data_IF_114687267040
#
_entry.id   IF_114687267040
#
_cell.length_a   1.000
_cell.length_b   1.000
_cell.length_c   1.000
_cell.angle_alpha   90.00
_cell.angle_beta   90.00
_cell.angle_gamma   90.00
#
_symmetry.space_group_name_H-M   'P 1'
#
loop_
_entity.id
_entity.type
_entity.pdbx_description
1 polymer ?
#
# COMPACT_ATOMS: atom_id res chain seq x y z
N UNK A 1 -9.90 -65.07 18.91
CA UNK A 1 -10.51 -63.53 18.69
C UNK A 1 -9.64 -62.33 19.32
N UNK A 2 -9.18 -61.90 18.17
CA UNK A 2 -8.24 -61.02 18.20
C UNK A 2 -9.07 -58.97 18.03
N UNK A 3 -8.97 -58.43 19.16
CA UNK A 3 -9.49 -56.79 18.83
C UNK A 3 -9.50 -55.93 17.85
N UNK A 4 -10.13 -55.03 17.53
CA UNK A 4 -9.76 -54.06 16.57
C UNK A 4 -8.37 -53.32 17.15
N UNK A 5 -7.67 -52.87 16.50
CA UNK A 5 -6.25 -51.80 16.38
C UNK A 5 -6.86 -50.56 15.68
N UNK A 6 -7.50 -49.68 16.94
CA UNK A 6 -7.51 -48.40 16.74
C UNK A 6 -6.14 -47.73 15.53
N UNK A 7 -6.73 -46.87 14.39
CA UNK A 7 -5.44 -46.61 13.79
C UNK A 7 -6.03 -45.27 13.95
N UNK A 8 -5.63 -44.28 14.31
CA UNK A 8 -6.30 -43.13 14.33
C UNK A 8 -5.32 -41.76 14.82
N UNK A 9 -4.42 -42.04 13.03
CA UNK A 9 -3.30 -40.86 13.06
C UNK A 9 -3.68 -39.75 12.62
N UNK A 10 -4.24 -38.69 13.25
CA UNK A 10 -4.52 -37.52 13.09
C UNK A 10 -3.59 -36.60 12.05
N UNK A 11 -3.82 -36.88 11.32
CA UNK A 11 -2.82 -35.66 10.15
C UNK A 11 -2.70 -34.04 10.81
N UNK A 12 -1.50 -34.29 11.70
CA UNK A 12 -1.13 -32.99 11.52
C UNK A 12 -0.76 -32.34 10.60
N UNK A 13 -1.20 -31.19 10.21
CA UNK A 13 -1.49 -29.85 9.41
C UNK A 13 0.06 -29.14 9.49
N UNK A 14 0.76 -29.52 8.72
CA UNK A 14 1.90 -28.61 8.78
C UNK A 14 1.57 -27.47 9.02
N UNK A 15 1.75 -26.42 9.65
CA UNK A 15 1.82 -25.19 9.78
C UNK A 15 3.51 -24.82 9.31
N UNK A 16 4.07 -23.53 8.60
CA UNK A 16 4.64 -23.78 7.64
C UNK A 16 6.36 -22.83 8.71
N UNK A 17 7.02 -23.51 8.72
CA UNK A 17 8.10 -23.44 9.46
C UNK A 17 8.97 -21.87 8.76
N UNK A 18 8.44 -21.09 10.03
CA UNK A 18 9.20 -19.74 9.93
C UNK A 18 10.93 -20.15 9.35
N UNK A 19 11.15 -19.95 8.65
CA UNK A 19 12.89 -19.78 8.22
C UNK A 19 13.86 -19.00 9.75
N UNK A 20 13.33 -17.72 9.55
CA UNK A 20 13.60 -16.77 11.02
C UNK A 20 12.75 -16.10 11.41
N UNK A 21 12.99 -15.11 12.61
CA UNK A 21 12.23 -14.46 12.89
C UNK A 21 11.71 -13.01 12.22
N UNK A 22 12.65 -12.81 11.57
CA UNK A 22 12.00 -11.66 10.29
C UNK A 22 10.82 -11.90 9.37
N UNK A 23 10.48 -13.55 9.00
CA UNK A 23 10.05 -13.92 8.40
C UNK A 23 8.76 -13.48 8.75
N UNK A 24 8.34 -13.71 10.00
CA UNK A 24 7.35 -13.76 11.11
C UNK A 24 6.91 -12.30 11.29
N UNK A 25 7.23 -11.35 10.99
CA UNK A 25 6.90 -9.96 11.63
C UNK A 25 5.83 -9.32 9.87
N UNK A 26 4.69 -8.96 10.96
CA UNK A 26 3.86 -8.23 9.84
C UNK A 26 4.34 -6.84 9.68
N UNK A 27 4.54 -6.69 8.07
CA UNK A 27 5.09 -5.44 7.48
C UNK A 27 3.87 -5.34 6.46
N UNK A 28 4.34 -3.92 5.90
CA UNK A 28 3.60 -3.17 4.74
C UNK A 28 4.60 -3.95 3.34
N UNK A 29 4.11 -4.13 2.24
CA UNK A 29 4.82 -4.35 1.25
C UNK A 29 4.38 -3.59 -0.10
N UNK A 30 4.64 -3.23 -1.05
CA UNK A 30 4.02 -2.77 -1.88
C UNK A 30 4.29 -4.07 -3.14
N UNK A 31 3.55 -4.68 -3.55
CA UNK A 31 3.46 -5.88 -4.72
C UNK A 31 2.86 -4.93 -5.98
N UNK A 32 3.74 -5.59 -7.22
CA UNK A 32 2.78 -5.27 -8.54
C UNK A 32 1.84 -6.49 -9.00
N UNK A 33 0.87 -6.19 -9.69
CA UNK A 33 0.09 -7.33 -9.97
C UNK A 33 0.33 -6.90 -11.56
N UNK A 34 -0.76 -8.31 -12.32
CA UNK A 34 -0.79 -7.66 -14.34
C UNK A 34 -1.50 -7.93 -14.44
N UNK A 35 -1.76 -7.18 -15.69
CA UNK A 35 -3.34 -7.53 -16.40
C UNK A 35 -4.06 -6.22 -15.50
N UNK A 36 -4.13 -5.25 -14.70
CA UNK A 36 -5.08 -4.80 -13.87
C UNK A 36 -6.08 -5.33 -13.45
N UNK A 37 -5.31 -6.65 -12.26
CA UNK A 37 -6.44 -7.62 -11.15
C UNK A 37 -5.85 -7.17 -9.72
N UNK A 38 -5.77 -5.54 -10.23
CA UNK A 38 -5.70 -5.00 -8.71
C UNK A 38 -6.59 -5.31 -7.81
N UNK A 39 -7.98 -5.25 -8.27
CA UNK A 39 -9.22 -5.31 -7.46
C UNK A 39 -9.32 -6.96 -7.77
N UNK A 40 -9.32 -7.70 -7.95
CA UNK A 40 -8.84 -9.23 -8.18
C UNK A 40 -8.29 -9.64 -6.30
N UNK A 41 -6.95 -9.13 -6.78
CA UNK A 41 -6.05 -9.56 -5.76
C UNK A 41 -6.74 -8.98 -4.25
N UNK A 42 -7.31 -7.49 -4.15
CA UNK A 42 -8.16 -6.87 -3.18
C UNK A 42 -9.14 -8.40 -2.90
N UNK A 43 -9.93 -8.65 -3.11
CA UNK A 43 -11.16 -9.29 -2.64
C UNK A 43 -10.78 -10.56 -2.48
N UNK A 44 -9.45 -11.08 -2.92
CA UNK A 44 -8.60 -12.20 -2.28
C UNK A 44 -8.35 -11.91 -1.22
N UNK A 45 -7.32 -11.13 -0.98
CA UNK A 45 -6.83 -10.43 0.54
C UNK A 45 -7.68 -10.44 1.40
N UNK A 46 -9.29 -9.48 0.93
CA UNK A 46 -10.14 -9.40 2.10
C UNK A 46 -10.51 -10.56 2.93
N UNK A 47 -10.91 -11.82 1.82
CA UNK A 47 -11.30 -13.14 1.96
C UNK A 47 -10.54 -13.52 3.53
N UNK A 48 -9.14 -13.32 3.19
CA UNK A 48 -8.03 -14.17 4.06
C UNK A 48 -7.85 -13.49 4.79
N UNK A 49 -8.73 -12.06 5.13
CA UNK A 49 -8.50 -11.17 6.51
C UNK A 49 -7.08 -10.30 6.31
N UNK A 50 -6.27 -10.49 4.96
CA UNK A 50 -5.51 -9.53 5.02
C UNK A 50 -5.42 -8.38 4.97
N UNK A 51 -4.53 -7.05 5.71
CA UNK A 51 -4.99 -5.48 5.53
C UNK A 51 -4.18 -5.66 4.25
N UNK A 52 -5.22 -4.92 3.39
CA UNK A 52 -4.73 -4.25 1.73
C UNK A 52 -5.01 -2.62 1.68
N UNK A 53 -4.47 -2.07 1.23
CA UNK A 53 -4.34 -0.88 0.25
C UNK A 53 -4.13 -0.70 -1.24
N UNK A 54 -5.16 -0.34 -2.25
CA UNK A 54 -5.16 0.37 -3.22
C UNK A 54 -5.32 1.65 -3.23
N UNK A 55 -4.43 2.45 -3.60
CA UNK A 55 -4.67 4.04 -3.92
C UNK A 55 -5.63 3.87 -5.32
N UNK A 56 -6.82 4.70 -4.80
CA UNK A 56 -8.03 5.12 -5.78
C UNK A 56 -8.41 6.27 -5.88
N UNK A 57 -8.88 7.16 -7.13
CA UNK A 57 -9.25 8.14 -7.84
C UNK A 57 -10.17 8.17 -8.46
N UNK A 58 -11.20 9.42 -8.22
CA UNK A 58 -12.84 9.10 -9.94
C UNK A 58 -11.84 9.42 -10.88
N UNK A 59 -12.68 8.57 -11.94
CA UNK A 59 -12.56 8.89 -13.73
C UNK A 59 -14.24 8.80 -13.72
N UNK A 60 -14.17 9.93 -15.19
CA UNK A 60 -15.27 10.07 -15.57
C UNK A 60 -15.43 9.17 -17.09
N UNK A 61 -15.64 8.30 -16.73
CA UNK A 61 -16.10 7.08 -18.04
C UNK A 61 -17.65 7.53 -18.92
N UNK A 62 -17.70 7.57 -19.90
CA UNK A 62 -18.71 7.69 -21.05
C UNK A 62 -19.70 6.39 -21.15
N UNK A 63 -20.06 6.08 -20.89
CA UNK A 63 -21.17 4.50 -20.71
C UNK A 63 -22.59 4.82 -21.55
N UNK A 64 -22.82 4.48 -22.00
CA UNK A 64 -24.05 4.72 -22.90
C UNK A 64 -24.37 6.33 -23.25
N UNK A 65 -23.59 7.24 -23.66
CA UNK A 65 -23.52 8.35 -23.84
C UNK A 65 -23.43 9.14 -22.66
N UNK A 66 -23.37 8.62 -21.85
CA UNK A 66 -23.67 9.28 -20.41
C UNK A 66 -22.26 9.31 -19.33
N UNK A 67 -22.36 10.63 -19.26
CA UNK A 67 -20.91 10.58 -18.21
C UNK A 67 -21.24 10.00 -16.30
N UNK A 68 -20.63 8.67 -16.69
CA UNK A 68 -20.07 8.42 -15.14
C UNK A 68 -19.30 8.02 -15.13
N UNK A 69 -19.34 8.24 -13.22
CA UNK A 69 -18.37 8.76 -12.25
C UNK A 69 -17.99 7.21 -11.85
N UNK A 70 -16.87 6.78 -11.88
CA UNK A 70 -16.22 5.79 -11.46
C UNK A 70 -15.14 6.04 -10.88
N UNK A 71 -14.48 5.00 -9.65
CA UNK A 71 -13.67 4.82 -8.85
C UNK A 71 -13.09 3.70 -8.90
N UNK A 72 -11.26 4.23 -9.91
CA UNK A 72 -10.35 2.99 -10.71
C UNK A 72 -9.28 3.40 -9.46
N UNK A 73 -8.13 2.52 -9.89
CA UNK A 73 -6.85 2.56 -8.87
C UNK A 73 -6.42 3.78 -9.81
N UNK A 74 -6.07 4.13 -8.74
CA UNK A 74 -5.47 5.44 -9.05
C UNK A 74 -3.64 5.30 -10.30
N UNK A 75 -2.93 3.99 -9.44
CA UNK A 75 -1.70 3.88 -10.08
C UNK A 75 -2.03 2.69 -10.40
N UNK A 76 -1.88 1.91 -11.70
CA UNK A 76 -1.85 0.65 -12.60
C UNK A 76 -1.18 -0.65 -11.75
N UNK A 77 -1.41 -1.60 -11.55
CA UNK A 77 -0.78 -2.83 -11.09
C UNK A 77 -0.21 -2.72 -9.79
N UNK A 78 -0.61 -1.72 -8.76
CA UNK A 78 0.03 -1.33 -7.48
C UNK A 78 -1.46 -1.85 -6.64
N UNK A 79 -0.46 -2.46 -5.17
CA UNK A 79 -1.33 -3.27 -4.22
C UNK A 79 -0.32 -3.10 -3.22
N UNK A 80 -0.48 -2.38 -2.05
CA UNK A 80 0.10 -2.47 -0.63
C UNK A 80 -0.62 -3.18 -0.25
N UNK A 81 -0.25 -4.52 0.82
CA UNK A 81 -0.80 -5.30 2.00
C UNK A 81 0.10 -5.73 3.35
N UNK A 82 -0.35 -5.79 4.38
CA UNK A 82 0.12 -5.75 5.47
C UNK A 82 0.40 -7.56 5.46
N UNK A 83 1.52 -8.02 5.50
CA UNK A 83 1.20 -9.47 5.88
C UNK A 83 3.30 -10.28 6.33
N UNK A 84 3.04 -11.01 6.73
CA UNK A 84 4.38 -11.57 6.29
C UNK A 84 5.17 -12.05 5.55
N UNK A 85 6.29 -12.39 5.29
CA UNK A 85 6.75 -12.60 3.96
C UNK A 85 6.57 -13.74 3.58
N UNK A 86 6.48 -14.72 4.18
CA UNK A 86 6.60 -16.03 4.13
C UNK A 86 4.38 -16.91 3.85
N UNK A 87 3.58 -15.37 4.24
CA UNK A 87 2.26 -15.60 3.55
C UNK A 87 2.38 -14.91 2.16
N UNK A 88 3.05 -13.80 2.12
CA UNK A 88 3.17 -13.22 0.77
C UNK A 88 3.56 -14.29 -0.38
N UNK A 89 4.75 -14.73 -0.19
CA UNK A 89 5.23 -16.06 -1.10
C UNK A 89 4.18 -17.01 -1.41
N UNK A 90 3.66 -17.73 -0.13
CA UNK A 90 2.25 -18.17 -0.79
C UNK A 90 1.80 -18.21 -1.39
N UNK A 91 0.73 -16.72 -1.19
CA UNK A 91 0.59 -15.94 -2.50
C UNK A 91 0.50 -16.40 -3.80
N UNK A 92 1.81 -15.58 -3.79
CA UNK A 92 2.56 -15.47 -5.18
C UNK A 92 3.01 -16.68 -5.83
N UNK A 93 3.08 -18.14 -5.04
CA UNK A 93 3.11 -19.27 -5.50
C UNK A 93 1.68 -20.10 -5.80
N UNK A 94 0.72 -19.70 -5.19
CA UNK A 94 -0.75 -20.04 -5.25
C UNK A 94 -1.14 -20.01 -6.62
N UNK A 95 -1.16 -21.37 -6.95
CA UNK A 95 -1.40 -21.48 -8.70
C UNK A 95 -3.51 -21.18 -8.79
N UNK A 96 -3.88 -21.66 -7.90
CA UNK A 96 -5.54 -21.56 -7.78
C UNK A 96 -5.47 -19.77 -8.07
N UNK A 97 -5.03 -18.93 -7.86
CA UNK A 97 -5.38 -17.65 -7.63
C UNK A 97 -4.79 -16.90 -8.90
N UNK A 98 -4.60 -17.48 -9.69
CA UNK A 98 -3.80 -17.35 -11.63
C UNK A 98 -3.72 -15.87 -11.22
N UNK A 99 -3.22 -15.05 -10.44
CA UNK A 99 -2.32 -13.64 -10.00
C UNK A 99 -1.12 -13.61 -10.05
N UNK A 100 -0.37 -13.02 -11.08
CA UNK A 100 0.70 -12.97 -10.97
C UNK A 100 1.23 -11.61 -9.86
N UNK A 101 1.85 -11.87 -8.37
CA UNK A 101 2.20 -10.98 -8.12
C UNK A 101 3.91 -10.83 -7.57
N UNK A 102 4.17 -10.06 -7.74
CA UNK A 102 5.69 -9.67 -8.01
C UNK A 102 6.37 -8.18 -6.40
N UNK A 103 6.95 -8.48 -5.73
CA UNK A 103 7.53 -7.55 -5.10
C UNK A 103 7.21 -6.23 -5.71
N UNK A 104 7.96 -4.89 -5.42
CA UNK A 104 8.56 -3.92 -5.08
C UNK A 104 9.90 -3.73 -5.08
N UNK A 105 11.09 -4.18 -5.57
CA UNK A 105 12.63 -4.32 -5.12
C UNK A 105 12.77 -2.82 -4.77
N UNK A 106 13.92 -2.65 -3.27
CA UNK A 106 14.91 -2.27 -3.59
C UNK A 106 15.88 -2.22 -4.66
N UNK A 107 16.29 -0.66 -4.95
CA UNK A 107 16.85 -0.42 -6.36
C UNK A 107 18.24 -0.99 -5.54
N UNK A 108 18.90 -0.28 -4.73
CA UNK A 108 20.43 -0.53 -3.57
C UNK A 108 20.07 -1.77 -3.23
N UNK A 109 19.12 -2.63 -2.26
CA UNK A 109 19.55 -3.62 -1.45
C UNK A 109 18.55 -4.96 -2.27
N UNK A 110 18.09 -5.11 -3.28
CA UNK A 110 17.50 -5.92 -4.07
C UNK A 110 16.48 -6.74 -2.93
N UNK A 111 16.06 -6.23 -1.97
CA UNK A 111 15.42 -6.87 -1.28
C UNK A 111 13.50 -6.14 -1.77
N UNK A 112 12.73 -7.04 -1.01
CA UNK A 112 11.94 -6.23 -1.03
C UNK A 112 11.46 -5.04 -0.49
N UNK A 113 10.49 -4.19 -0.59
CA UNK A 113 10.33 -2.40 -0.06
C UNK A 113 9.75 -3.16 1.11
N UNK A 114 10.01 -2.58 2.21
CA UNK A 114 9.17 -3.01 3.29
C UNK A 114 8.86 -0.88 4.22
N UNK A 115 7.68 -1.30 4.08
CA UNK A 115 7.15 0.60 4.27
C UNK A 115 6.65 0.46 5.84
N UNK A 116 7.33 1.37 6.62
CA UNK A 116 7.09 1.64 8.16
C UNK A 116 5.37 2.10 8.24
N UNK A 117 4.88 1.72 9.21
CA UNK A 117 3.61 1.42 9.31
C UNK A 117 3.01 2.83 10.25
N UNK A 118 4.08 4.21 10.48
CA UNK A 118 4.35 5.24 10.67
C UNK A 118 3.59 5.99 9.29
N UNK A 119 4.66 5.51 8.05
CA UNK A 119 4.57 6.01 7.03
C UNK A 119 3.46 5.41 5.79
N UNK A 120 2.84 4.42 6.17
CA UNK A 120 1.59 3.85 5.66
C UNK A 120 0.58 4.55 5.75
N UNK A 121 0.24 4.60 7.36
CA UNK A 121 -0.91 5.15 7.92
C UNK A 121 -0.90 6.51 7.28
N UNK A 122 0.06 7.18 7.41
CA UNK A 122 -0.11 8.81 6.68
C UNK A 122 -0.47 8.68 5.11
N UNK A 123 0.44 7.75 4.37
CA UNK A 123 0.09 7.66 2.75
C UNK A 123 -1.51 7.15 2.87
N UNK A 124 -2.27 6.23 3.55
CA UNK A 124 -3.47 5.98 3.68
C UNK A 124 -4.33 7.09 3.48
N UNK A 125 -4.15 7.95 4.84
CA UNK A 125 -5.02 8.89 5.36
C UNK A 125 -5.02 9.95 4.34
N UNK A 126 -4.10 10.53 3.15
CA UNK A 126 -4.15 11.06 2.33
C UNK A 126 -4.63 10.48 1.15
N UNK A 127 -4.26 9.47 0.68
CA UNK A 127 -4.71 8.64 -0.30
C UNK A 127 -6.30 8.23 -0.38
N UNK A 128 -6.63 7.62 0.54
CA UNK A 128 -7.62 7.53 1.00
C UNK A 128 -8.87 8.27 1.06
N UNK A 129 -8.60 9.57 1.14
CA UNK A 129 -9.65 10.73 0.83
C UNK A 129 -10.39 10.81 -0.59
N UNK A 130 -9.86 10.13 -1.49
CA UNK A 130 -10.33 10.17 -2.54
C UNK A 130 -10.58 11.39 -3.63
N UNK A 131 -9.84 12.43 -2.72
CA UNK A 131 -10.17 14.08 -3.39
C UNK A 131 -9.30 13.99 -4.61
N UNK A 132 -10.31 14.18 -5.98
CA UNK A 132 -9.53 14.54 -6.92
C UNK A 132 -8.50 15.76 -7.13
N UNK A 133 -8.52 16.91 -6.14
CA UNK A 133 -7.56 17.65 -5.71
C UNK A 133 -5.76 16.71 -5.28
N UNK A 134 -5.84 15.82 -5.00
CA UNK A 134 -5.06 15.02 -4.13
C UNK A 134 -3.99 14.65 -5.55
N UNK A 135 -3.03 14.64 -5.48
CA UNK A 135 -1.57 14.19 -6.29
C UNK A 135 -0.90 12.89 -6.28
N UNK A 136 -1.40 12.04 -7.46
CA UNK A 136 -0.21 10.75 -7.58
C UNK A 136 0.81 11.56 -7.97
N UNK A 137 2.16 11.48 -7.24
CA UNK A 137 3.97 12.02 -7.47
C UNK A 137 4.75 11.20 -7.92
N UNK A 138 5.05 10.97 -9.08
CA UNK A 138 6.27 9.72 -9.56
C UNK A 138 7.58 10.48 -8.74
N UNK A 139 8.77 9.95 -8.58
CA UNK A 139 9.77 9.56 -7.58
C UNK A 139 10.58 10.48 -8.41
N UNK A 140 10.39 10.32 -9.87
CA UNK A 140 11.25 11.42 -10.39
C UNK A 140 11.31 12.83 -9.97
N UNK A 141 9.54 13.11 -10.35
CA UNK A 141 9.42 14.70 -9.38
C UNK A 141 9.95 14.84 -8.01
N UNK A 142 9.80 14.31 -7.44
CA UNK A 142 10.51 14.61 -6.02
C UNK A 142 11.84 14.43 -5.61
N UNK A 143 12.69 13.88 -6.55
CA UNK A 143 13.89 14.18 -6.29
C UNK A 143 14.76 15.17 -6.88
N UNK A 144 13.81 16.53 -7.03
CA UNK A 144 14.04 18.40 -7.18
C UNK A 144 13.30 18.92 -6.22
N UNK A 145 12.42 18.16 -5.06
CA UNK A 145 11.92 19.27 -4.18
C UNK A 145 12.73 18.85 -3.03
N UNK A 146 12.89 19.38 -2.32
CA UNK A 146 13.34 19.64 -1.18
C UNK A 146 12.53 20.23 0.16
N UNK A 147 11.64 19.95 0.80
CA UNK A 147 10.99 20.21 1.94
C UNK A 147 11.10 20.34 3.45
N UNK A 148 9.91 21.05 4.24
CA UNK A 148 10.78 20.72 5.67
C UNK A 148 10.06 19.60 6.15
N UNK A 149 9.95 18.57 6.84
CA UNK A 149 9.01 17.55 7.67
C UNK A 149 8.07 18.31 8.47
N UNK A 150 6.91 18.07 8.39
CA UNK A 150 5.49 18.24 9.25
C UNK A 150 4.81 17.63 9.37
N UNK A 151 3.98 17.66 10.63
CA UNK A 151 2.97 17.16 10.56
C UNK A 151 1.81 17.74 10.53
N UNK A 152 0.70 17.78 9.99
CA UNK A 152 -0.77 18.31 9.70
C UNK A 152 -1.71 18.07 11.17
N UNK A 153 -2.06 19.17 11.24
CA UNK A 153 -2.20 19.20 12.75
C UNK A 153 -4.53 19.88 12.59
N UNK A 154 -4.74 19.79 11.61
CA UNK A 154 -6.03 19.97 11.17
C UNK A 154 -6.74 19.44 10.03
N UNK A 155 -8.04 19.13 9.75
CA UNK A 155 -8.34 19.26 8.40
C UNK A 155 -8.59 17.82 8.29
N UNK A 156 -9.17 17.37 6.84
CA UNK A 156 -9.29 16.03 6.16
C UNK A 156 -7.73 15.53 6.58
N UNK A 157 -6.91 15.68 6.49
CA UNK A 157 -5.86 15.12 6.57
C UNK A 157 -4.98 15.20 7.59
N UNK A 158 -5.68 15.46 8.86
CA UNK A 158 -5.25 15.65 10.20
C UNK A 158 -4.37 14.27 10.88
N UNK A 159 -3.30 14.30 11.09
CA UNK A 159 -2.42 13.68 11.39
C UNK A 159 -1.13 12.64 10.74
N UNK A 160 -1.43 13.26 9.24
CA UNK A 160 -0.65 12.68 8.24
C UNK A 160 0.93 13.65 8.46
N UNK A 161 1.60 12.77 8.04
CA UNK A 161 3.24 13.17 8.12
C UNK A 161 4.19 13.64 7.11
N UNK A 162 4.50 14.32 6.73
CA UNK A 162 5.19 14.23 5.26
C UNK A 162 5.93 15.65 4.77
N UNK A 163 6.30 15.60 3.88
CA UNK A 163 7.11 17.04 3.39
C UNK A 163 6.14 17.86 2.85
N UNK A 164 6.61 19.23 3.81
CA UNK A 164 5.85 20.45 3.10
C UNK A 164 6.75 21.14 2.13
N UNK A 165 6.42 21.10 0.98
CA UNK A 165 6.85 21.49 -0.45
C UNK A 165 6.11 22.29 -1.04
N UNK A 166 6.62 23.44 -1.96
CA UNK A 166 6.05 23.81 -3.22
C UNK A 166 5.88 22.69 -4.64
N UNK A 167 4.70 22.41 -4.76
CA UNK A 167 4.30 21.37 -5.88
C UNK A 167 3.56 22.10 -7.05
N UNK A 168 3.74 22.04 -8.22
CA UNK A 168 2.94 22.67 -9.50
C UNK A 168 1.91 24.04 -8.22
N UNK A 169 2.54 24.79 -8.27
CA UNK A 169 2.41 26.25 -7.72
C UNK A 169 1.77 26.47 -6.49
N UNK A 170 1.40 25.24 -6.14
CA UNK A 170 0.89 25.51 -4.40
C UNK A 170 1.67 24.64 -3.70
N UNK A 171 1.38 24.97 -1.66
CA UNK A 171 1.93 24.73 -1.41
C UNK A 171 0.96 23.11 -0.67
N UNK A 172 1.92 21.76 -0.43
CA UNK A 172 0.91 20.89 -0.29
C UNK A 172 2.14 20.18 0.55
N UNK A 173 1.85 18.62 1.52
CA UNK A 173 2.12 17.68 2.00
C UNK A 173 2.63 16.92 1.01
N UNK A 174 3.59 16.15 1.15
CA UNK A 174 3.72 15.31 -0.03
C UNK A 174 4.44 14.43 0.62
N UNK A 175 3.52 12.86 1.05
CA UNK A 175 3.72 11.51 1.75
C UNK A 175 4.53 10.77 0.65
N UNK A 176 5.59 10.23 1.05
CA UNK A 176 6.38 9.30 0.01
C UNK A 176 6.52 8.13 0.80
N UNK A 177 6.33 7.16 -0.52
CA UNK A 177 7.07 5.74 -0.03
C UNK A 177 7.73 5.51 -0.72
N UNK A 178 9.29 5.58 -0.05
CA UNK A 178 10.48 5.57 -0.64
C UNK A 178 10.51 4.12 -1.27
N UNK A 179 11.16 4.47 -2.79
CA UNK A 179 11.06 3.28 -3.36
C UNK A 179 10.14 2.99 -4.30
N UNK A 180 8.86 3.53 -3.80
CA UNK A 180 7.07 3.03 -4.58
C UNK A 180 7.04 4.01 -5.04
N UNK A 181 6.27 4.85 -4.76
CA UNK A 181 5.56 5.98 -5.71
C UNK A 181 5.04 7.38 -3.96
N UNK A 182 4.90 8.48 -4.46
CA UNK A 182 4.54 9.67 -3.29
C UNK A 182 2.62 9.90 -3.57
N UNK A 183 2.42 10.34 -2.19
CA UNK A 183 1.15 11.28 -2.72
C UNK A 183 1.19 12.75 -1.97
N UNK A 184 0.36 13.43 -2.91
CA UNK A 184 0.66 14.97 -2.52
C UNK A 184 -0.86 15.38 -2.16
N UNK A 185 -1.00 16.10 -0.79
CA UNK A 185 -2.28 16.53 -0.15
C UNK A 185 -2.65 17.54 -1.49
N UNK A 186 -4.14 18.07 -1.09
CA UNK A 186 -4.51 19.69 -1.83
C UNK A 186 -3.62 20.89 -1.36
N UNK A 187 -3.92 22.07 -1.46
CA UNK A 187 -3.55 23.48 -0.56
C UNK A 187 -3.44 23.11 0.71
N UNK A 188 -2.35 23.23 1.19
CA UNK A 188 -2.62 23.15 2.89
C UNK A 188 -2.03 24.60 3.33
N UNK A 189 -2.73 25.18 4.47
CA UNK A 189 -2.70 26.54 4.49
C UNK A 189 -1.29 26.18 5.69
N UNK A 190 -0.26 27.27 5.80
CA UNK A 190 1.01 27.03 6.70
C UNK A 190 0.24 27.23 8.04
N UNK A 191 -0.73 27.58 8.58
CA UNK A 191 -1.18 27.24 9.99
C UNK A 191 -1.69 25.62 10.53
N UNK A 192 -1.77 25.19 9.45
CA UNK A 192 -2.34 23.61 9.83
C UNK A 192 -1.25 22.51 9.75
N UNK A 193 -0.14 23.49 9.80
CA UNK A 193 1.08 22.27 9.83
C UNK A 193 2.13 22.78 11.16
N UNK A 194 2.91 21.67 11.76
CA UNK A 194 3.44 21.80 12.52
C UNK A 194 5.07 21.21 12.21
N UNK A 195 6.08 21.78 12.40
CA UNK A 195 7.49 21.28 11.98
C UNK A 195 7.52 20.05 12.66
N UNK A 196 8.02 19.11 11.91
CA UNK A 196 8.88 17.78 13.00
C UNK A 196 10.53 18.50 13.04
N UNK A 197 10.48 18.78 13.97
CA UNK A 197 12.34 18.89 14.26
C UNK A 197 13.20 17.83 14.08
N UNK A 198 13.96 18.25 13.12
CA UNK A 198 15.73 17.27 13.38
C UNK A 198 15.99 17.80 14.71
N UNK A 199 16.15 17.02 15.91
CA UNK A 199 16.67 17.48 17.38
C UNK A 199 18.02 16.71 16.83
#
# INVERSE_FOLDING_TARGET
MPGPSDNNQAELQHAPVCQSHKDCQLHWYAVRVTYSRELSLKDYLDKENIENFIPMRYEYVIRNERRVRKLVPAIHNLVFLRSTRSRIDEIKNNPVLNIPVRYIMNRETHQPVIIPDAQMRSFILVAGTYDEAVIYVELEELKLVKGTKVRITGGVFEGAVGEFVRLRHDRRVVVNIEGVMAVATTFIHSSLIEPIGVI
#
